data_IF_301093450653
#
_entry.id   IF_301093450653
#
_cell.length_a   1.000
_cell.length_b   1.000
_cell.length_c   1.000
_cell.angle_alpha   90.00
_cell.angle_beta   90.00
_cell.angle_gamma   90.00
#
_symmetry.space_group_name_H-M   'P 1'
#
loop_
_entity.id
_entity.type
_entity.pdbx_description
1 polymer ?
#
# COMPACT_ATOMS: atom_id res chain seq x y z
N UNK A 1 -7.15 14.33 -2.27
CA UNK A 1 -6.99 13.19 -3.35
C UNK A 1 -6.86 11.85 -2.37
N UNK A 2 -7.15 10.86 -2.17
CA UNK A 2 -7.17 9.77 -1.26
C UNK A 2 -5.52 9.01 -1.72
N UNK A 3 -4.77 8.82 -1.17
CA UNK A 3 -3.53 8.04 -1.72
C UNK A 3 -3.51 6.52 -1.26
N UNK A 4 -4.22 5.65 -1.62
CA UNK A 4 -3.98 4.52 -1.38
C UNK A 4 -2.92 3.30 -2.02
N UNK A 5 -1.85 2.51 -1.11
CA UNK A 5 -1.04 1.75 -1.87
C UNK A 5 -1.29 0.26 -1.19
N UNK A 6 -1.00 -0.82 -2.33
CA UNK A 6 -1.15 -1.99 -1.71
C UNK A 6 0.14 -2.63 -2.17
N UNK A 7 0.53 -2.98 -1.25
CA UNK A 7 1.93 -4.00 -1.66
C UNK A 7 1.79 -5.67 -1.11
N UNK A 8 1.83 -6.62 -2.24
CA UNK A 8 1.66 -7.62 -2.08
C UNK A 8 2.46 -8.53 -3.02
N UNK A 9 3.29 -9.34 -3.27
CA UNK A 9 3.81 -9.76 -3.98
C UNK A 9 3.11 -10.80 -4.97
N UNK A 10 1.95 -11.02 -4.88
CA UNK A 10 1.39 -12.26 -5.39
C UNK A 10 -0.16 -11.29 -5.61
N UNK A 11 0.11 -11.06 -7.66
CA UNK A 11 -0.79 -10.51 -8.26
C UNK A 11 -2.38 -10.65 -7.62
N UNK A 12 -2.73 -12.18 -7.62
CA UNK A 12 -4.41 -12.46 -7.61
C UNK A 12 -4.59 -11.09 -5.95
N UNK A 13 -3.74 -11.56 -5.33
CA UNK A 13 -4.29 -11.20 -4.34
C UNK A 13 -4.18 -9.23 -4.51
N UNK A 14 -3.50 -8.95 -5.04
CA UNK A 14 -3.31 -7.44 -5.34
C UNK A 14 -4.86 -6.77 -6.37
N UNK A 15 -5.17 -7.60 -7.28
CA UNK A 15 -6.14 -7.66 -7.71
C UNK A 15 -7.55 -7.74 -6.77
N UNK A 16 -7.87 -8.69 -5.82
CA UNK A 16 -8.42 -8.92 -4.72
C UNK A 16 -8.59 -8.04 -4.27
N UNK A 17 -7.57 -6.93 -3.28
CA UNK A 17 -7.49 -5.79 -2.55
C UNK A 17 -8.33 -4.47 -3.38
N UNK A 18 -7.65 -4.83 -4.62
CA UNK A 18 -8.22 -3.17 -5.69
C UNK A 18 -9.48 -3.57 -5.98
N UNK A 19 -9.45 -4.75 -6.34
CA UNK A 19 -11.23 -4.71 -6.60
C UNK A 19 -12.32 -4.22 -5.19
N UNK A 20 -12.10 -4.75 -3.89
CA UNK A 20 -12.58 -4.13 -3.12
C UNK A 20 -12.44 -2.78 -2.60
N UNK A 21 -11.45 -2.06 -2.83
CA UNK A 21 -10.86 -0.53 -2.89
C UNK A 21 -11.80 0.19 -3.98
N UNK A 22 -11.83 -0.29 -5.24
CA UNK A 22 -12.71 0.47 -6.25
C UNK A 22 -13.91 -0.02 -5.58
N UNK A 23 -14.52 -0.88 -5.23
CA UNK A 23 -15.73 -0.57 -4.75
C UNK A 23 -16.33 -0.13 -3.79
N UNK A 24 -15.47 -0.16 -2.50
CA UNK A 24 -15.82 0.70 -1.74
C UNK A 24 -15.81 3.04 -1.64
N UNK A 25 -14.15 2.98 -2.11
CA UNK A 25 -14.33 4.76 -3.01
C UNK A 25 -14.99 4.90 -4.12
N UNK A 26 -15.03 3.90 -4.99
CA UNK A 26 -16.14 4.34 -6.39
C UNK A 26 -17.34 4.71 -5.72
N UNK A 27 -17.82 4.72 -4.53
CA UNK A 27 -19.32 4.65 -4.48
C UNK A 27 -19.50 5.63 -3.44
N UNK A 28 -18.35 6.29 -3.27
CA UNK A 28 -18.47 7.68 -2.51
C UNK A 28 -18.00 8.64 -3.45
N UNK A 29 -18.13 9.62 -2.57
CA UNK A 29 -17.75 11.45 -3.70
C UNK A 29 -15.99 11.57 -3.20
N UNK A 30 -15.21 10.70 -2.83
CA UNK A 30 -13.69 11.11 -2.25
C UNK A 30 -13.05 10.44 -3.67
N UNK A 31 -12.16 11.19 -4.26
CA UNK A 31 -11.53 11.31 -5.07
C UNK A 31 -10.59 10.44 -4.86
N UNK A 32 -9.56 9.43 -5.24
CA UNK A 32 -9.09 8.35 -4.70
C UNK A 32 -8.06 7.95 -5.60
N UNK A 33 -6.31 7.40 -5.27
CA UNK A 33 -5.69 6.92 -6.05
C UNK A 33 -5.05 5.70 -5.39
N UNK A 34 -4.68 4.68 -6.81
CA UNK A 34 -4.29 3.35 -5.88
C UNK A 34 -2.81 3.03 -7.02
N UNK A 35 -2.06 2.79 -5.97
CA UNK A 35 -0.84 2.42 -6.56
C UNK A 35 -0.36 0.89 -5.91
N UNK A 36 0.66 -0.13 -6.97
CA UNK A 36 0.80 -1.22 -6.34
C UNK A 36 1.90 -1.41 -6.35
N UNK A 37 2.31 -2.10 -5.43
CA UNK A 37 3.71 -2.24 -5.39
C UNK A 37 4.17 -4.13 -5.30
N UNK A 38 5.00 -4.70 -6.10
CA UNK A 38 4.66 -6.29 -5.60
C UNK A 38 6.02 -6.63 -4.81
N UNK A 39 6.53 -5.73 -4.12
CA UNK A 39 7.61 -6.27 -3.35
C UNK A 39 7.25 -5.34 -2.31
N UNK A 40 8.21 -5.90 -1.27
CA UNK A 40 8.45 -4.83 0.17
C UNK A 40 9.57 -3.76 -0.03
N UNK A 41 10.61 -3.95 -1.17
CA UNK A 41 11.96 -3.50 -1.35
C UNK A 41 10.89 -2.16 -2.60
N UNK A 42 10.25 -2.80 -3.77
CA UNK A 42 10.02 -1.61 -4.83
C UNK A 42 8.87 -0.73 -3.49
N UNK A 43 8.45 -0.68 -2.82
CA UNK A 43 7.87 0.00 -1.89
C UNK A 43 8.75 0.94 -0.91
N UNK A 44 9.44 0.24 -0.08
CA UNK A 44 10.19 0.66 0.84
C UNK A 44 11.38 1.98 0.14
N UNK A 45 11.75 1.44 -1.36
CA UNK A 45 12.66 2.28 -1.68
C UNK A 45 12.40 4.17 -2.12
N UNK A 46 10.60 4.04 -1.91
CA UNK A 46 10.48 5.52 -2.13
C UNK A 46 10.95 6.23 -1.17
N UNK A 47 11.06 6.07 0.17
CA UNK A 47 11.79 6.69 1.66
C UNK A 47 10.44 7.75 1.32
N UNK A 48 11.25 8.80 1.62
CA UNK A 48 10.35 10.26 1.65
C UNK A 48 8.72 9.83 0.71
N UNK A 49 8.83 9.51 -0.28
CA UNK A 49 7.54 9.64 -0.83
C UNK A 49 6.44 8.69 -0.23
N UNK A 50 6.79 8.13 0.79
CA UNK A 50 6.14 7.05 0.93
C UNK A 50 5.43 7.71 2.22
N UNK A 51 5.29 9.21 2.28
CA UNK A 51 4.22 10.12 3.35
C UNK A 51 3.32 10.85 2.69
N UNK A 52 3.33 10.34 1.48
CA UNK A 52 1.71 10.79 0.31
C UNK A 52 0.60 10.00 0.61
N UNK A 53 1.26 8.27 1.16
CA UNK A 53 -0.14 7.59 1.59
C UNK A 53 -0.82 8.50 2.80
N UNK A 54 -2.06 7.64 2.32
CA UNK A 54 -3.41 7.72 3.62
C UNK A 54 -3.29 6.51 3.68
N UNK A 55 -3.32 5.21 2.92
CA UNK A 55 -3.91 3.83 3.64
C UNK A 55 -3.08 3.35 2.61
N UNK A 56 -2.31 2.06 3.53
CA UNK A 56 -1.40 1.11 2.65
C UNK A 56 -2.06 -0.51 3.54
N UNK A 57 -2.10 -1.09 2.45
CA UNK A 57 -2.69 -2.35 2.35
C UNK A 57 -0.92 -3.31 2.29
N UNK A 58 -0.97 -4.10 3.04
CA UNK A 58 0.81 -4.72 3.21
C UNK A 58 0.51 -6.31 3.96
N UNK A 59 1.22 -6.64 2.67
CA UNK A 59 1.37 -8.57 2.58
C UNK A 59 2.40 -8.79 3.99
N UNK A 60 1.92 -9.95 4.99
CA UNK A 60 2.93 -10.15 5.99
C UNK A 60 4.12 -10.92 5.39
N UNK A 61 3.63 -11.81 4.93
CA UNK A 61 4.21 -12.89 4.49
C UNK A 61 5.17 -12.97 2.78
N UNK A 62 5.54 -11.88 2.55
CA UNK A 62 6.64 -11.62 1.67
C UNK A 62 8.09 -12.15 1.43
N UNK A 63 8.60 -12.52 0.34
CA UNK A 63 9.99 -13.24 -0.01
C UNK A 63 11.33 -12.17 0.80
N UNK A 64 11.40 -10.86 0.17
CA UNK A 64 12.85 -10.19 0.51
C UNK A 64 12.79 -9.78 1.29
N UNK A 65 11.64 -8.72 1.67
CA UNK A 65 11.73 -7.72 2.65
C UNK A 65 10.21 -8.21 2.88
N UNK A 66 9.95 -8.78 4.22
CA UNK A 66 8.60 -8.96 4.78
C UNK A 66 7.79 -7.72 5.36
N UNK A 67 6.50 -7.88 5.46
CA UNK A 67 5.39 -7.10 5.75
C UNK A 67 5.54 -6.13 6.99
N UNK A 68 6.54 -6.83 7.89
CA UNK A 68 6.75 -6.27 9.19
C UNK A 68 8.11 -5.73 9.04
N UNK A 69 8.87 -5.76 8.65
CA UNK A 69 10.54 -5.62 8.31
C UNK A 69 9.41 -3.57 7.41
N UNK A 70 8.70 -4.24 6.15
CA UNK A 70 8.03 -3.03 5.32
C UNK A 70 7.47 -2.16 6.41
N UNK A 71 6.55 -2.49 6.90
CA UNK A 71 6.06 -1.73 8.07
C UNK A 71 6.67 -1.21 8.96
N UNK A 72 7.65 -1.28 9.42
CA UNK A 72 8.94 -0.40 10.14
C UNK A 72 9.35 0.15 9.87
N UNK A 73 9.46 0.04 8.27
CA UNK A 73 10.12 1.05 7.58
C UNK A 73 9.35 2.36 6.64
N UNK A 74 7.84 1.29 6.91
CA UNK A 74 7.28 2.38 6.63
C UNK A 74 6.60 3.93 7.61
N UNK A 75 6.85 3.23 8.53
CA UNK A 75 6.19 4.20 10.14
C UNK A 75 7.07 4.99 10.04
N UNK A 76 8.81 4.64 9.70
CA UNK A 76 9.76 5.91 9.93
C UNK A 76 9.45 6.89 9.39
N UNK A 77 8.73 6.82 8.26
CA UNK A 77 8.73 7.90 7.30
C UNK A 77 7.36 8.25 7.07
N UNK A 78 6.46 7.73 7.23
CA UNK A 78 4.38 8.48 7.55
C UNK A 78 4.38 7.18 8.32
N UNK A 79 4.44 8.14 9.58
CA UNK A 79 3.76 7.78 10.97
C UNK A 79 2.27 7.83 11.22
N UNK A 80 2.29 8.77 10.27
CA UNK A 80 0.25 8.49 10.28
C UNK A 80 -0.49 7.59 8.93
N UNK A 81 -0.13 7.03 8.57
CA UNK A 81 -0.70 6.26 7.43
C UNK A 81 -1.47 4.46 7.92
N UNK A 82 -2.64 4.81 7.60
CA UNK A 82 -3.36 3.53 8.29
C UNK A 82 -3.76 2.05 7.02
#
# INVERSE_FOLDING_TARGET
MLQVAICDDQEIFVKKIRSIVDEYFGKSSVEYKVDVFLSGREFTDLKEKLTKYDIVFLDINMDELDGIQTAEILRKYNSGAY
#
